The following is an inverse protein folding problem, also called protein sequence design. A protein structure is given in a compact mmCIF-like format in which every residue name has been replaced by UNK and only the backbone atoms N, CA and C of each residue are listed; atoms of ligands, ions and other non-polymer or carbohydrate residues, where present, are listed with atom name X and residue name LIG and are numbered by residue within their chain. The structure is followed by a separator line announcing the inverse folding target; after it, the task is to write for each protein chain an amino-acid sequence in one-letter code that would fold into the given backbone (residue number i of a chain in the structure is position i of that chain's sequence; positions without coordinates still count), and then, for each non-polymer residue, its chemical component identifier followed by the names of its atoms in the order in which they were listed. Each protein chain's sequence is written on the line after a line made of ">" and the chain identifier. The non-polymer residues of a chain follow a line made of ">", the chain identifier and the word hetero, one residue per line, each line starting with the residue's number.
data_IF_285611610319
#
_entry.id   IF_285611610319
#
_cell.length_a   1.000
_cell.length_b   1.000
_cell.length_c   1.000
_cell.angle_alpha   90.00
_cell.angle_beta   90.00
_cell.angle_gamma   90.00
#
_symmetry.space_group_name_H-M   'P 1'
#
loop_
_entity.id
_entity.type
_entity.pdbx_description
1 polymer ?
#
# COMPACT_ATOMS: atom_id res chain seq x y z
N UNK A 1 -3.31 5.72 2.34
CA UNK A 1 -2.98 7.21 1.32
C UNK A 1 -1.98 7.53 1.94
N UNK A 2 -2.32 8.51 3.21
CA UNK A 2 -1.15 9.06 3.43
C UNK A 2 0.33 8.88 3.93
N UNK A 3 -0.03 7.29 4.44
CA UNK A 3 1.48 6.50 4.69
C UNK A 3 2.12 6.24 3.29
N UNK A 4 1.46 5.69 2.21
CA UNK A 4 2.47 5.55 0.80
C UNK A 4 2.67 6.89 0.42
N UNK A 5 1.81 7.86 0.28
CA UNK A 5 2.41 9.04 -0.40
C UNK A 5 3.95 10.06 0.52
N UNK A 6 3.79 9.66 2.04
CA UNK A 6 4.89 10.53 2.69
C UNK A 6 6.00 9.33 2.10
N UNK A 7 5.75 7.99 2.59
CA UNK A 7 6.88 7.13 2.45
C UNK A 7 7.85 6.81 1.34
N UNK A 8 6.50 7.56 -0.31
CA UNK A 8 7.59 7.96 -1.47
C UNK A 8 8.22 8.91 -1.41
N UNK A 9 8.07 10.45 -0.62
CA UNK A 9 8.43 11.22 -0.86
C UNK A 9 9.72 11.60 0.09
N UNK A 10 9.59 10.93 1.60
CA UNK A 10 10.46 10.79 2.41
C UNK A 10 10.91 9.46 3.37
N UNK A 11 11.39 8.21 2.59
CA UNK A 11 11.40 7.28 3.31
C UNK A 11 12.46 6.69 4.44
N UNK A 12 13.30 8.00 4.15
CA UNK A 12 14.32 7.94 5.15
C UNK A 12 13.92 8.72 6.51
N UNK A 13 12.48 10.00 6.31
CA UNK A 13 12.07 10.85 7.85
C UNK A 13 11.53 10.00 9.08
N UNK A 14 11.67 10.41 10.19
CA UNK A 14 11.50 9.98 11.02
C UNK A 14 9.92 9.41 11.03
N UNK A 15 9.21 9.36 10.45
CA UNK A 15 7.69 8.42 9.97
C UNK A 15 8.07 7.55 9.04
N UNK A 16 9.47 6.76 9.15
CA UNK A 16 9.45 6.09 7.97
C UNK A 16 10.68 5.05 8.66
N UNK A 17 11.30 4.94 7.55
CA UNK A 17 12.99 4.29 8.05
C UNK A 17 13.97 5.31 8.98
N UNK A 18 13.90 6.48 9.43
CA UNK A 18 14.82 7.10 9.94
C UNK A 18 15.08 6.58 10.92
N UNK A 19 13.97 5.98 11.73
CA UNK A 19 14.59 5.36 12.76
C UNK A 19 15.20 4.28 13.10
N UNK A 20 15.37 3.50 12.36
CA UNK A 20 16.00 2.44 12.15
C UNK A 20 17.59 2.20 11.95
N UNK A 21 18.28 3.39 12.26
CA UNK A 21 19.41 3.40 12.17
C UNK A 21 20.24 2.70 13.06
N UNK A 22 19.82 2.81 14.11
CA UNK A 22 20.21 2.05 15.53
C UNK A 22 19.67 0.96 16.06
N UNK A 23 19.18 -0.32 15.06
CA UNK A 23 18.34 -0.70 14.92
C UNK A 23 20.03 -2.49 14.38
N UNK A 24 19.16 -3.56 14.68
CA UNK A 24 19.61 -4.87 14.54
C UNK A 24 18.77 -5.35 13.75
N UNK A 25 19.45 -7.19 12.93
CA UNK A 25 18.57 -7.64 12.21
C UNK A 25 19.98 -9.35 12.09
N UNK A 26 19.05 -10.20 13.30
CA UNK A 26 20.21 -11.44 13.02
C UNK A 26 21.89 -11.60 14.09
N UNK A 27 21.68 -10.07 15.00
CA UNK A 27 22.87 -10.07 15.36
C UNK A 27 23.74 -9.02 14.74
N UNK A 28 23.63 -8.86 13.58
CA UNK A 28 23.98 -7.90 12.83
C UNK A 28 23.55 -6.55 12.69
N UNK A 29 23.95 -5.23 12.81
CA UNK A 29 23.68 -4.21 12.46
C UNK A 29 23.02 -3.39 11.25
N UNK A 30 21.93 -2.56 11.26
CA UNK A 30 21.06 -2.74 10.43
C UNK A 30 21.59 -1.22 9.84
N UNK A 31 22.49 -0.64 10.25
CA UNK A 31 23.14 0.54 9.91
C UNK A 31 21.73 1.82 9.46
N UNK A 32 22.81 2.28 8.41
CA UNK A 32 21.71 3.29 7.10
C UNK A 32 21.44 2.69 6.10
N UNK A 33 21.55 1.62 6.05
CA UNK A 33 21.04 1.03 4.49
C UNK A 33 19.64 1.22 4.21
N UNK A 34 18.67 1.46 4.70
CA UNK A 34 17.31 2.35 4.93
C UNK A 34 17.31 3.32 4.60
N UNK A 35 18.19 4.30 5.53
CA UNK A 35 18.14 5.90 5.17
C UNK A 35 19.03 6.43 3.94
N UNK A 36 19.75 5.38 3.16
CA UNK A 36 20.78 5.34 2.23
C UNK A 36 20.61 4.30 1.43
N UNK A 37 19.29 3.32 1.28
CA UNK A 37 19.43 2.50 0.82
C UNK A 37 18.59 3.62 -0.78
N UNK A 38 18.30 2.26 -2.11
CA UNK A 38 18.29 2.82 -3.13
C UNK A 38 16.78 3.25 -3.41
N UNK A 39 15.90 3.39 -2.37
CA UNK A 39 14.78 4.26 -2.31
C UNK A 39 14.76 5.39 -1.79
N UNK A 40 15.81 5.49 -0.83
CA UNK A 40 15.92 6.82 -0.18
C UNK A 40 16.51 7.97 -1.02
N UNK A 41 17.08 6.89 -1.78
CA UNK A 41 18.21 7.82 -3.01
C UNK A 41 17.37 8.17 -4.12
N UNK A 42 16.44 7.37 -4.36
CA UNK A 42 15.64 7.89 -5.49
C UNK A 42 14.95 9.09 -5.10
N UNK A 43 13.77 8.83 -3.91
CA UNK A 43 13.22 9.56 -2.91
C UNK A 43 13.89 10.98 -3.16
N UNK A 44 14.68 11.28 -2.88
CA UNK A 44 15.97 12.43 -2.64
C UNK A 44 16.45 13.37 -4.02
N UNK A 45 15.93 12.30 -4.75
CA UNK A 45 16.57 13.24 -7.03
C UNK A 45 15.71 13.20 -7.46
N UNK A 46 14.16 12.43 -6.92
CA UNK A 46 13.19 12.45 -7.85
C UNK A 46 11.77 12.84 -7.14
N UNK A 47 11.69 12.35 -6.09
CA UNK A 47 10.41 12.76 -5.60
C UNK A 47 9.94 14.59 -5.59
N UNK A 48 11.03 14.73 -5.21
CA UNK A 48 10.92 16.85 -5.17
C UNK A 48 10.30 17.11 -7.01
N UNK A 49 10.70 16.53 -8.03
CA UNK A 49 10.28 16.71 -9.29
C UNK A 49 8.88 16.21 -9.80
N UNK A 50 8.41 15.38 -9.18
CA UNK A 50 6.70 15.06 -9.30
C UNK A 50 6.40 15.86 -8.01
N UNK A 51 4.85 15.76 -9.29
CA UNK A 51 3.73 17.23 -9.17
C UNK A 51 2.96 16.33 -8.20
N UNK A 52 2.41 17.23 -6.93
CA UNK A 52 1.55 16.67 -5.85
C UNK A 52 0.47 15.64 -6.97
N UNK A 53 -0.13 15.90 -7.56
CA UNK A 53 -1.01 14.76 -8.55
C UNK A 53 -0.40 13.46 -8.91
N UNK A 54 0.44 13.52 -9.45
CA UNK A 54 1.34 12.34 -10.12
C UNK A 54 1.82 11.49 -8.29
N UNK A 55 2.52 12.24 -7.62
CA UNK A 55 1.70 11.12 -6.27
C UNK A 55 0.94 10.82 -6.11
N UNK A 56 -0.23 11.50 -6.16
CA UNK A 56 -1.42 10.63 -5.58
C UNK A 56 -2.08 9.64 -6.17
N UNK A 57 -2.00 10.33 -7.82
CA UNK A 57 -1.60 9.30 -8.46
C UNK A 57 -1.70 7.76 -8.51
N UNK A 58 -0.43 7.88 -8.77
CA UNK A 58 0.92 6.16 -7.96
C UNK A 58 0.34 5.91 -6.67
N UNK A 59 -0.61 6.72 -6.04
CA UNK A 59 -0.77 6.05 -4.46
C UNK A 59 -1.95 5.11 -4.83
N UNK A 60 -3.32 5.85 -5.60
CA UNK A 60 -4.49 5.37 -6.00
C UNK A 60 -4.14 4.26 -6.89
N UNK A 61 -3.26 3.97 -7.84
CA UNK A 61 -3.09 2.96 -8.60
C UNK A 61 -2.15 1.86 -7.36
N UNK A 62 -1.32 2.16 -6.54
CA UNK A 62 -1.21 1.10 -5.91
C UNK A 62 -1.62 0.46 -5.09
N UNK A 63 -2.88 1.21 -4.99
CA UNK A 63 -4.43 0.91 -3.60
C UNK A 63 -5.41 0.38 -4.67
N UNK A 64 -5.19 0.21 -5.77
CA UNK A 64 -6.37 -0.56 -6.67
C UNK A 64 -5.29 -1.71 -6.82
N UNK A 65 -4.48 -2.01 -6.68
CA UNK A 65 -3.51 -3.19 -6.78
C UNK A 65 -4.16 -4.60 -5.52
N UNK A 66 -4.50 -3.24 -4.02
CA UNK A 66 -5.34 -4.13 -2.85
C UNK A 66 -6.44 -4.37 -3.27
N UNK A 67 -6.86 -4.44 -1.69
CA UNK A 67 -8.09 -5.18 -1.37
C UNK A 67 -8.72 -4.39 0.12
N UNK A 68 -7.74 -3.24 0.39
CA UNK A 68 -7.73 -2.50 1.48
C UNK A 68 -9.30 -1.90 1.66
N UNK A 69 -10.19 -2.29 2.02
CA UNK A 69 -11.99 -1.74 2.27
C UNK A 69 -11.94 -0.64 3.55
N UNK A 70 -10.66 -0.71 4.37
CA UNK A 70 -10.89 0.24 5.38
C UNK A 70 -9.86 1.97 4.93
N UNK A 71 -10.02 1.91 3.52
CA UNK A 71 -9.49 3.31 3.06
C UNK A 71 -10.47 3.48 1.97
N UNK A 72 -11.52 3.10 2.39
CA UNK A 72 -13.01 3.70 1.13
C UNK A 72 -12.68 3.27 -0.43
N UNK A 73 -13.59 3.81 -1.27
CA UNK A 73 -13.14 3.05 -2.69
C UNK A 73 -11.83 3.94 -2.98
N UNK A 74 -11.25 3.52 -4.32
CA UNK A 74 -10.46 3.71 -5.40
C UNK A 74 -10.92 4.55 -6.28
N UNK A 75 -10.35 5.76 -6.56
CA UNK A 75 -10.67 6.76 -7.98
C UNK A 75 -9.93 5.69 -9.04
N UNK A 76 -11.02 5.61 -10.13
CA UNK A 76 -10.63 4.46 -10.52
C UNK A 76 -9.62 5.79 -12.34
N UNK A 77 -10.35 6.80 -11.86
CA UNK A 77 -9.38 7.77 -12.99
C UNK A 77 -8.41 8.19 -12.71
N UNK A 78 -7.79 8.54 -11.46
CA UNK A 78 -6.47 9.16 -10.69
C UNK A 78 -5.68 7.25 -10.53
N UNK A 79 -6.28 6.29 -10.58
CA UNK A 79 -5.68 5.27 -10.63
C UNK A 79 -5.18 4.72 -12.12
N UNK A 80 -5.85 5.33 -13.32
CA UNK A 80 -5.37 4.90 -14.21
C UNK A 80 -3.88 6.03 -14.71
N UNK A 81 -4.21 7.06 -14.39
CA UNK A 81 -3.29 8.32 -14.68
C UNK A 81 -2.01 7.94 -13.24
N UNK A 82 -2.37 7.01 -12.78
CA UNK A 82 -1.13 6.41 -11.50
C UNK A 82 -0.30 5.38 -12.34
N UNK A 83 -1.22 4.40 -13.19
CA UNK A 83 -0.72 3.46 -13.69
C UNK A 83 0.61 3.81 -14.88
N UNK A 84 -0.13 5.44 -15.41
CA UNK A 84 0.78 5.88 -16.55
C UNK A 84 2.14 6.20 -15.61
N UNK A 85 2.19 7.12 -14.69
CA UNK A 85 3.38 7.59 -14.14
C UNK A 85 3.98 6.40 -13.53
N UNK A 86 3.41 5.42 -12.94
CA UNK A 86 4.29 3.92 -12.90
C UNK A 86 5.00 3.30 -13.79
N UNK A 87 4.58 3.30 -15.08
CA UNK A 87 5.29 2.93 -16.55
C UNK A 87 6.27 4.29 -16.32
N UNK A 88 5.74 5.35 -17.16
CA UNK A 88 6.67 6.36 -17.55
C UNK A 88 7.21 7.50 -16.83
N UNK A 89 7.03 7.46 -15.88
CA UNK A 89 7.45 8.05 -14.21
C UNK A 89 6.91 9.68 -14.54
N UNK A 90 5.95 10.09 -15.68
CA UNK A 90 5.24 11.54 -15.18
C UNK A 90 4.11 11.53 -16.30
N UNK A 91 3.30 12.17 -16.23
CA UNK A 91 1.96 12.57 -17.21
C UNK A 91 2.59 13.77 -17.85
N UNK A 92 3.48 14.27 -17.72
CA UNK A 92 3.77 15.12 -19.03
C UNK A 92 4.83 14.16 -19.95
N UNK A 93 4.00 14.42 -20.91
CA UNK A 93 5.30 13.49 -22.28
C UNK A 93 6.48 14.10 -22.42
N UNK A 94 6.92 15.64 -22.13
CA UNK A 94 7.97 16.15 -22.12
C UNK A 94 8.89 16.48 -21.26
N UNK A 95 8.17 15.89 -19.70
CA UNK A 95 9.25 16.10 -18.69
C UNK A 95 10.46 15.15 -18.92
N UNK A 96 11.37 16.28 -18.72
CA UNK A 96 13.30 15.49 -18.86
C UNK A 96 13.32 14.51 -17.67
N UNK A 97 14.22 13.59 -17.76
CA UNK A 97 14.17 12.57 -17.41
C UNK A 97 12.95 11.84 -16.56
N UNK A 98 11.90 11.77 -16.93
CA UNK A 98 10.57 11.26 -16.52
C UNK A 98 11.24 9.69 -16.40
N UNK A 99 11.74 9.12 -17.36
CA UNK A 99 12.34 7.84 -16.96
C UNK A 99 12.56 7.30 -15.48
N UNK A 100 13.86 8.10 -15.23
CA UNK A 100 14.21 7.73 -13.76
C UNK A 100 13.28 7.85 -12.70
N UNK A 101 11.98 8.71 -12.96
CA UNK A 101 11.36 8.71 -12.27
C UNK A 101 10.44 7.22 -11.90
N UNK A 102 10.18 6.47 -13.42
CA UNK A 102 9.08 5.62 -13.12
C UNK A 102 9.67 4.41 -12.33
N UNK A 103 8.17 3.70 -11.68
CA UNK A 103 8.57 2.89 -10.51
C UNK A 103 8.68 1.75 -11.43
N UNK A 104 8.15 1.19 -12.51
CA UNK A 104 8.76 -0.41 -13.26
C UNK A 104 10.42 0.07 -13.67
N UNK A 105 10.96 0.90 -13.52
CA UNK A 105 12.67 0.56 -13.37
C UNK A 105 12.98 -0.21 -12.54
N UNK A 106 12.31 -0.31 -11.58
CA UNK A 106 13.04 -0.96 -10.35
C UNK A 106 11.64 -2.00 -10.07
N UNK A 107 10.61 -1.63 -9.61
CA UNK A 107 9.51 -2.41 -9.32
C UNK A 107 8.51 -3.44 -10.43
N UNK A 108 8.78 -4.84 -10.46
CA UNK A 108 7.80 -5.75 -11.23
C UNK A 108 6.72 -5.87 -10.22
N UNK A 109 5.87 -5.81 -11.85
CA UNK A 109 4.36 -5.83 -11.34
C UNK A 109 3.65 -6.90 -12.09
N UNK A 110 2.76 -7.47 -11.31
CA UNK A 110 2.12 -8.65 -12.56
C UNK A 110 0.33 -8.32 -11.87
N UNK A 111 -0.61 -7.85 -13.37
CA UNK A 111 -1.86 -7.53 -13.27
C UNK A 111 -2.83 -8.51 -14.62
N UNK A 112 -3.43 -9.00 -13.54
CA UNK A 112 -4.81 -9.85 -14.57
C UNK A 112 -3.60 -10.95 -14.98
N UNK A 113 -2.71 -11.73 -14.52
CA UNK A 113 -2.10 -12.67 -14.93
C UNK A 113 -0.57 -12.19 -16.13
N UNK A 114 -0.77 -11.14 -16.12
CA UNK A 114 0.14 -10.40 -17.57
C UNK A 114 1.29 -9.79 -16.67
N UNK A 115 2.99 -9.18 -16.84
CA UNK A 115 3.81 -8.67 -16.34
C UNK A 115 3.12 -7.00 -16.79
N UNK A 116 3.15 -6.40 -16.01
CA UNK A 116 3.23 -4.60 -16.33
C UNK A 116 4.28 -4.22 -16.98
N UNK A 117 4.45 -3.73 -18.79
CA UNK A 117 5.38 -4.00 -19.42
C UNK A 117 6.53 -4.17 -19.14
N UNK A 118 8.26 -4.07 -19.37
CA UNK A 118 9.29 -4.76 -19.07
C UNK A 118 9.80 -4.11 -17.63
N UNK A 119 9.95 -4.92 -16.15
CA UNK A 119 10.87 -4.33 -15.27
C UNK A 119 12.35 -4.11 -15.64
N UNK A 120 12.50 -2.87 -15.11
CA UNK A 120 14.06 -2.42 -15.45
C UNK A 120 15.45 -3.23 -14.82
N UNK A 121 16.06 -2.53 -14.83
CA UNK A 121 17.67 -3.71 -14.37
C UNK A 121 17.75 -3.45 -13.00
N UNK A 122 17.31 -3.14 -11.60
CA UNK A 122 17.73 -2.98 -10.83
C UNK A 122 16.33 -3.70 -9.80
N UNK A 123 17.21 -4.50 -8.65
CA UNK A 123 16.18 -5.69 -8.20
C UNK A 123 15.28 -4.79 -7.00
N UNK A 124 14.18 -4.34 -6.97
CA UNK A 124 13.14 -4.51 -5.72
C UNK A 124 12.04 -4.83 -5.57
N UNK A 125 11.28 -4.95 -4.56
CA UNK A 125 10.11 -5.82 -4.04
C UNK A 125 9.37 -5.47 -5.64
N UNK A 126 8.34 -6.61 -5.66
CA UNK A 126 7.30 -7.10 -6.78
C UNK A 126 6.01 -6.61 -5.93
N UNK A 127 5.40 -5.61 -6.69
CA UNK A 127 4.67 -4.82 -6.05
C UNK A 127 3.19 -5.25 -6.66
N UNK A 128 3.10 -6.69 -6.94
CA UNK A 128 2.15 -7.04 -7.65
C UNK A 128 0.87 -7.57 -5.94
N UNK A 129 -0.45 -7.00 -6.26
CA UNK A 129 -1.65 -7.18 -5.17
C UNK A 129 -0.93 -6.29 -3.93
N UNK A 130 0.16 -4.86 -3.92
CA UNK A 130 0.42 -4.61 -2.95
C UNK A 130 -0.27 -4.11 -2.08
N UNK A 131 -0.65 -4.12 -0.95
CA UNK A 131 -1.28 -3.97 0.60
C UNK A 131 -2.18 -4.82 0.44
N UNK A 132 -2.59 -6.05 -0.27
CA UNK A 132 -3.68 -6.95 -0.33
C UNK A 132 -3.54 -7.96 1.25
N UNK A 133 -4.84 -8.61 1.41
CA UNK A 133 -4.62 -9.80 2.50
C UNK A 133 -3.70 -10.44 2.10
N UNK A 134 -3.61 -11.45 0.96
CA UNK A 134 -2.67 -11.89 0.54
C UNK A 134 -1.22 -11.69 0.28
N UNK A 135 -0.58 -10.34 -0.01
CA UNK A 135 0.69 -10.29 -0.11
C UNK A 135 1.25 -9.62 1.60
N UNK A 136 0.34 -9.47 1.95
CA UNK A 136 1.01 -8.67 3.65
C UNK A 136 0.92 -10.36 4.33
N UNK A 137 -0.11 -11.19 4.11
CA UNK A 137 0.29 -12.42 4.61
C UNK A 137 1.71 -13.10 4.28
N UNK A 138 1.89 -13.17 2.82
CA UNK A 138 3.32 -13.76 2.31
C UNK A 138 4.42 -13.07 3.05
N UNK A 139 3.98 -11.45 2.80
CA UNK A 139 5.28 -10.75 3.06
C UNK A 139 5.81 -11.17 4.46
N UNK A 140 4.92 -11.12 5.18
CA UNK A 140 5.09 -11.45 6.71
C UNK A 140 5.65 -13.04 7.05
N UNK A 141 5.39 -14.02 6.59
CA UNK A 141 5.87 -15.37 6.21
C UNK A 141 7.20 -15.24 5.60
N UNK A 142 7.54 -14.59 4.34
CA UNK A 142 8.49 -15.14 3.32
C UNK A 142 9.27 -13.53 3.06
N UNK A 143 9.61 -12.83 4.08
CA UNK A 143 9.94 -11.23 4.02
C UNK A 143 11.22 -11.65 3.10
N UNK A 144 12.25 -12.34 3.09
CA UNK A 144 13.38 -12.94 2.70
C UNK A 144 13.46 -13.65 0.94
N UNK A 145 12.24 -13.82 0.42
CA UNK A 145 11.63 -14.15 -0.77
C UNK A 145 12.19 -14.08 -1.93
N UNK A 146 12.12 -14.04 -3.57
CA UNK A 146 12.67 -12.88 -4.47
C UNK A 146 11.96 -12.12 -4.29
N UNK A 147 10.73 -12.04 -5.10
CA UNK A 147 9.72 -11.17 -5.06
C UNK A 147 9.54 -9.99 -4.03
N UNK A 148 9.85 -10.45 -2.53
CA UNK A 148 10.25 -9.81 -1.49
C UNK A 148 11.37 -8.62 -1.79
N UNK A 149 12.52 -8.93 -0.49
CA UNK A 149 13.73 -8.24 -0.70
C UNK A 149 14.82 -9.43 -0.63
N UNK A 150 14.57 -10.71 -0.92
CA UNK A 150 15.68 -11.17 -1.18
C UNK A 150 16.65 -11.65 -0.03
N UNK A 151 18.12 -11.26 -0.47
CA UNK A 151 19.19 -10.97 0.08
C UNK A 151 19.45 -9.83 0.86
N UNK A 152 18.39 -8.44 0.74
CA UNK A 152 19.00 -7.53 1.33
C UNK A 152 17.70 -7.46 2.52
N UNK A 153 16.90 -8.21 2.74
CA UNK A 153 15.95 -8.16 4.28
C UNK A 153 16.84 -8.37 5.15
N UNK A 154 16.21 -7.77 5.89
CA UNK A 154 16.54 -7.22 7.49
C UNK A 154 15.30 -7.34 8.60
N UNK A 155 13.66 -7.89 8.00
CA UNK A 155 12.74 -8.52 8.88
C UNK A 155 12.51 -9.63 9.12
N UNK A 156 12.36 -10.17 10.30
CA UNK A 156 12.40 -11.56 10.70
C UNK A 156 11.11 -12.01 10.60
N UNK A 157 11.38 -13.40 9.65
CA UNK A 157 9.82 -14.11 9.44
C UNK A 157 8.91 -14.38 10.75
N UNK A 158 7.79 -14.21 10.24
CA UNK A 158 6.50 -15.04 11.57
C UNK A 158 6.30 -16.39 11.46
N UNK A 159 6.68 -17.41 10.49
CA UNK A 159 6.53 -18.50 10.27
C UNK A 159 6.30 -19.25 11.30
N UNK A 160 7.41 -19.56 11.72
CA UNK A 160 7.39 -20.56 13.28
C UNK A 160 7.39 -19.56 14.62
N UNK A 161 6.72 -18.23 14.68
CA UNK A 161 7.01 -17.43 16.05
C UNK A 161 5.89 -17.53 16.51
N UNK A 162 4.45 -17.69 15.52
CA UNK A 162 3.23 -17.65 15.98
C UNK A 162 2.29 -18.70 15.95
N UNK A 163 1.13 -18.99 16.38
CA UNK A 163 -0.08 -19.66 15.66
C UNK A 163 -0.59 -19.24 15.16
N UNK A 164 -1.05 -20.06 14.22
CA UNK A 164 -2.50 -19.62 12.92
C UNK A 164 -3.39 -18.71 13.43
N UNK A 165 -4.02 -18.38 14.77
CA UNK A 165 -5.33 -18.09 15.07
C UNK A 165 -4.27 -16.77 15.04
N UNK A 166 -3.30 -16.27 16.18
CA UNK A 166 -2.68 -15.62 16.32
C UNK A 166 -1.85 -14.38 15.41
N UNK A 167 -1.48 -15.26 14.18
CA UNK A 167 -1.22 -14.73 12.95
C UNK A 167 -2.77 -13.97 11.62
N UNK A 168 -3.57 -14.35 11.62
CA UNK A 168 -4.53 -14.12 11.50
C UNK A 168 -5.06 -12.62 12.81
N UNK A 169 -5.08 -12.25 13.63
CA UNK A 169 -5.31 -11.56 14.54
C UNK A 169 -4.41 -10.51 13.91
N UNK A 170 -3.29 -11.03 14.00
CA UNK A 170 -2.13 -9.82 13.74
C UNK A 170 -2.31 -9.14 12.32
N UNK A 171 -2.52 -9.76 11.15
CA UNK A 171 -2.68 -9.18 10.04
C UNK A 171 -4.02 -8.99 10.02
N UNK A 172 -5.38 -9.20 10.66
CA UNK A 172 -6.05 -8.26 10.33
C UNK A 172 -5.99 -6.92 11.07
N UNK A 173 -5.37 -6.46 12.41
CA UNK A 173 -4.93 -5.70 13.09
C UNK A 173 -3.61 -4.61 11.96
N UNK A 174 -3.03 -5.53 11.27
CA UNK A 174 -2.27 -4.36 10.30
C UNK A 174 -3.42 -3.72 9.49
N UNK A 175 -4.13 -4.28 9.22
CA UNK A 175 -5.45 -3.65 8.07
C UNK A 175 -6.82 -3.05 8.43
N UNK A 176 -6.56 -2.66 9.67
CA UNK A 176 -7.49 -1.75 10.43
C UNK A 176 -8.72 -2.18 10.27
N UNK A 177 -8.65 -3.71 10.16
CA UNK A 177 -9.80 -4.76 10.66
C UNK A 177 -10.23 -5.43 11.72
N UNK A 178 -10.30 -4.77 13.28
CA UNK A 178 -10.88 -4.95 14.26
C UNK A 178 -11.94 -4.05 14.56
N UNK A 179 -12.53 -4.41 15.70
CA UNK A 179 -13.91 -3.49 16.47
C UNK A 179 -13.07 -2.67 17.54
N UNK A 180 -13.63 -1.00 16.33
CA UNK A 180 -13.77 0.19 17.25
C UNK A 180 -14.44 0.43 18.13
N UNK A 181 -14.50 0.56 19.26
CA UNK A 181 -15.32 0.51 20.30
C UNK A 181 -16.10 2.14 20.25
N UNK A 182 -16.83 2.12 20.01
CA UNK A 182 -18.15 3.16 19.98
C UNK A 182 -17.71 4.14 20.47
N UNK A 183 -17.30 5.38 20.26
CA UNK A 183 -16.81 6.15 21.25
C UNK A 183 -17.95 6.92 21.75
N UNK A 184 -17.76 6.76 23.09
CA UNK A 184 -19.00 7.00 24.29
C UNK A 184 -19.73 8.08 24.06
N UNK A 185 -21.19 8.55 23.37
CA UNK A 185 -21.79 9.52 23.08
C UNK A 185 -22.17 9.65 21.38
N UNK A 186 -21.57 8.60 20.50
CA UNK A 186 -22.44 8.73 19.30
C UNK A 186 -24.27 8.20 19.66
N UNK A 187 -25.08 8.95 19.85
CA UNK A 187 -26.43 8.79 19.75
C UNK A 187 -26.78 8.27 18.62
N UNK A 188 -27.37 7.03 18.96
CA UNK A 188 -28.47 6.24 17.85
C UNK A 188 -29.32 6.88 17.23
N UNK A 189 -29.24 7.88 16.32
CA UNK A 189 -30.56 8.12 15.57
C UNK A 189 -30.99 7.07 14.80
N UNK A 190 -31.85 6.59 15.32
CA UNK A 190 -32.83 5.38 15.27
C UNK A 190 -33.59 5.72 13.60
N UNK A 191 -33.43 5.53 12.55
CA UNK A 191 -33.97 5.41 11.16
C UNK A 191 -35.12 5.07 11.26
N UNK A 192 -35.75 4.98 12.36
CA UNK A 192 -37.07 4.60 11.86
C UNK A 192 -37.86 5.11 10.54
N UNK A 193 -37.63 4.30 9.32
CA UNK A 193 -38.80 4.66 8.37
C UNK A 193 -40.05 4.03 9.08
N UNK A 194 -41.11 5.25 8.81
CA UNK A 194 -42.47 4.51 8.93
C UNK A 194 -42.85 4.04 7.70
N UNK A 195 -43.32 2.06 8.28
CA UNK A 195 -43.56 1.31 7.37
C UNK A 195 -45.12 2.21 6.90
N UNK A 196 -45.26 2.15 5.73
CA UNK A 196 -46.67 2.66 5.12
C UNK A 196 -47.54 1.62 4.99
N UNK A 197 -48.55 1.56 5.90
CA UNK A 197 -49.90 0.66 5.76
C UNK A 197 -50.63 0.67 4.41
N UNK A 198 -50.38 -0.41 3.81
CA UNK A 198 -51.71 -0.30 2.81
C UNK A 198 -52.88 -0.35 3.40
N UNK A 199 -53.71 0.34 2.77
CA UNK A 199 -55.09 0.44 2.83
C UNK A 199 -55.81 -0.85 2.15
N UNK A 200 -56.52 -1.80 2.89
CA UNK A 200 -57.24 -2.97 2.10
C UNK A 200 -58.46 -2.37 2.27
N UNK A 201 -59.27 -2.28 1.22
CA UNK A 201 -60.23 -1.69 0.86
C UNK A 201 -61.35 -2.99 0.77
N UNK A 202 -62.75 -3.07 0.91
CA UNK A 202 -63.83 -3.58 0.45
C UNK A 202 -63.41 -5.17 1.43
N UNK A 203 -64.95 -5.73 1.84
CA UNK A 203 -66.57 -5.16 1.37
C UNK A 203 -67.40 -5.36 2.75
N UNK A 204 -68.81 -4.42 2.85
CA UNK A 204 -70.00 -4.70 2.96
C UNK A 204 -70.36 -6.25 3.31
N UNK A 205 -71.59 -6.52 3.71
CA UNK A 205 -73.09 -5.37 3.43
C UNK A 205 -73.60 -4.58 4.88
#
# INVERSE_FOLDING_TARGET
>A
RDWIKGFIVDPAGPKYFGPTTGGSYNGQPVADRFVNGAMSVWAKEHAGKMTQNEIAAVVEFLLSQGDRTDLGPVDTELAEKGREVFESGSLDPNAEGAEERACLQCHEMVIAGAPLGSAGMSPAPELTQYGSEAWLRDFLLNPDARHHYGSRNAMPSYKDRMSRDEFDVLVKWLRRQWLEPRAKGANVVESHQPVARRGAGSELP
#
